data_IF_554241136864
#
_entry.id   IF_554241136864
#
_cell.length_a   1.000
_cell.length_b   1.000
_cell.length_c   1.000
_cell.angle_alpha   90.00
_cell.angle_beta   90.00
_cell.angle_gamma   90.00
#
_symmetry.space_group_name_H-M   'P 1'
#
loop_
_entity.id
_entity.type
_entity.pdbx_description
1 polymer ?
#
# COMPACT_ATOMS: atom_id res chain seq x y z
N UNK A 1 30.51 -6.12 -10.58
CA UNK A 1 29.72 -4.70 -10.28
C UNK A 1 29.34 -4.95 -8.63
N UNK A 2 30.01 -3.98 -7.99
CA UNK A 2 29.45 -4.16 -6.63
C UNK A 2 28.28 -3.95 -6.48
N UNK A 3 27.35 -5.14 -5.81
CA UNK A 3 26.02 -5.23 -5.32
C UNK A 3 25.88 -3.68 -4.68
N UNK A 4 24.72 -2.80 -4.80
CA UNK A 4 24.73 -1.74 -4.06
C UNK A 4 23.30 -2.34 -3.36
N UNK A 5 23.88 -3.02 -1.87
CA UNK A 5 22.97 -3.33 -0.64
C UNK A 5 21.96 -2.44 -0.55
N UNK A 6 20.77 -2.50 -0.72
CA UNK A 6 19.50 -1.77 -0.34
C UNK A 6 19.43 -2.57 0.64
N UNK A 7 20.39 -2.51 1.58
CA UNK A 7 19.53 -3.09 3.05
C UNK A 7 20.18 -2.43 4.19
N UNK A 8 19.55 -1.55 5.07
CA UNK A 8 19.30 -1.23 6.42
C UNK A 8 18.93 -1.49 7.55
N UNK A 9 19.40 -1.17 8.54
CA UNK A 9 19.18 -1.55 9.73
C UNK A 9 18.25 -1.69 10.40
N UNK A 10 17.60 -2.64 11.18
CA UNK A 10 16.18 -2.56 11.38
C UNK A 10 15.56 -1.45 12.05
N UNK A 11 16.29 -0.72 12.63
CA UNK A 11 16.35 0.42 13.16
C UNK A 11 16.42 2.00 12.07
N UNK A 12 16.63 1.69 11.18
CA UNK A 12 16.82 3.19 9.80
C UNK A 12 15.34 2.66 9.74
N UNK A 13 15.30 0.94 9.43
CA UNK A 13 14.16 0.55 8.03
C UNK A 13 12.40 1.29 8.62
N UNK A 14 12.63 1.19 10.25
CA UNK A 14 11.60 1.38 10.64
C UNK A 14 11.70 3.23 10.78
N UNK A 15 12.18 4.00 10.67
CA UNK A 15 12.47 5.24 10.64
C UNK A 15 11.83 5.71 9.41
N UNK A 16 12.69 4.85 8.14
CA UNK A 16 12.33 5.09 6.92
C UNK A 16 10.81 5.01 6.17
N UNK A 17 10.10 3.99 6.86
CA UNK A 17 8.67 3.50 6.97
C UNK A 17 7.70 4.08 7.45
N UNK A 18 8.21 5.43 8.42
CA UNK A 18 7.80 5.84 9.39
C UNK A 18 6.17 4.74 10.23
N UNK A 19 7.44 3.42 10.67
CA UNK A 19 6.10 2.27 11.77
C UNK A 19 7.33 2.60 12.82
N UNK A 20 6.83 2.09 13.73
CA UNK A 20 7.52 1.87 14.85
C UNK A 20 7.95 0.43 14.76
N UNK A 21 9.07 0.35 15.78
CA UNK A 21 10.29 -0.58 15.70
C UNK A 21 9.58 -1.92 15.77
N UNK A 22 8.34 -1.76 16.58
CA UNK A 22 7.75 -3.03 17.08
C UNK A 22 6.87 -3.71 15.73
N UNK A 23 6.24 -2.53 15.07
CA UNK A 23 5.91 -3.03 13.75
C UNK A 23 6.06 -3.54 12.86
N UNK A 24 7.81 -3.11 12.29
CA UNK A 24 8.78 -3.57 11.38
C UNK A 24 8.82 -5.11 11.66
N UNK A 25 9.01 -5.43 13.00
CA UNK A 25 9.36 -6.32 13.50
C UNK A 25 8.46 -7.52 13.05
N UNK A 26 7.24 -6.77 14.00
CA UNK A 26 6.24 -8.00 13.04
C UNK A 26 5.84 -8.19 12.06
N UNK A 27 6.22 -7.46 10.88
CA UNK A 27 6.44 -7.95 9.71
C UNK A 27 7.59 -8.64 8.62
N UNK A 28 8.82 -8.68 10.06
CA UNK A 28 9.55 -9.75 9.32
C UNK A 28 9.48 -10.64 10.03
N UNK A 29 8.99 -10.95 10.95
CA UNK A 29 8.38 -11.84 11.47
C UNK A 29 6.64 -12.69 10.87
N UNK A 30 6.40 -12.51 10.54
CA UNK A 30 5.32 -12.29 9.45
C UNK A 30 5.50 -12.75 7.83
N UNK A 31 6.93 -12.90 8.03
CA UNK A 31 7.93 -13.01 6.35
C UNK A 31 6.97 -11.72 5.22
N UNK A 32 6.54 -10.97 5.71
CA UNK A 32 5.92 -9.92 4.95
C UNK A 32 7.27 -8.73 4.42
N UNK A 33 7.84 -9.07 4.84
CA UNK A 33 9.65 -7.87 4.76
C UNK A 33 10.48 -9.07 4.78
N UNK A 34 11.68 -8.94 3.33
CA UNK A 34 12.83 -9.80 3.47
C UNK A 34 14.06 -8.80 4.74
N UNK A 35 14.66 -10.21 5.28
CA UNK A 35 15.60 -9.79 6.14
C UNK A 35 16.74 -10.59 6.56
N UNK A 36 18.13 -9.76 6.52
CA UNK A 36 19.35 -10.99 7.01
C UNK A 36 20.22 -10.70 8.05
N UNK A 37 20.20 -11.47 8.38
CA UNK A 37 21.23 -11.56 9.83
C UNK A 37 22.62 -11.63 9.46
N UNK A 38 23.14 -10.55 10.30
CA UNK A 38 24.76 -10.34 9.88
C UNK A 38 25.05 -9.85 10.88
N UNK A 39 26.38 -10.24 11.66
CA UNK A 39 26.93 -10.00 12.34
C UNK A 39 26.38 -9.72 13.89
N UNK A 40 25.34 -10.43 14.56
CA UNK A 40 24.35 -10.18 15.43
C UNK A 40 23.42 -8.92 15.05
N UNK A 41 23.37 -7.89 14.16
CA UNK A 41 22.37 -7.37 13.63
C UNK A 41 21.66 -7.97 12.41
N UNK A 42 20.32 -7.34 12.58
CA UNK A 42 19.12 -7.46 11.78
C UNK A 42 19.16 -6.74 10.32
N UNK A 43 19.55 -6.61 9.09
CA UNK A 43 19.13 -5.65 8.11
C UNK A 43 18.26 -6.38 7.19
N UNK A 44 17.34 -5.20 6.87
CA UNK A 44 16.22 -4.92 6.15
C UNK A 44 16.31 -4.96 4.60
N UNK A 45 15.98 -5.57 4.00
CA UNK A 45 15.85 -5.29 2.36
C UNK A 45 14.92 -4.32 2.11
N UNK A 46 15.07 -2.96 1.74
CA UNK A 46 14.81 -1.80 1.20
C UNK A 46 13.53 -1.86 0.34
N UNK A 47 13.75 -3.02 -0.69
CA UNK A 47 12.96 -2.92 -2.27
C UNK A 47 11.61 -3.83 -1.22
N UNK A 48 11.74 -4.50 0.07
CA UNK A 48 10.56 -4.89 0.62
C UNK A 48 9.69 -4.16 1.60
N UNK A 49 10.26 -2.97 1.92
CA UNK A 49 9.40 -1.95 3.05
C UNK A 49 8.42 -1.33 2.19
N UNK A 50 7.42 -1.19 2.54
CA UNK A 50 6.58 -0.33 2.28
C UNK A 50 6.89 0.85 2.48
N UNK A 51 7.09 1.71 1.29
CA UNK A 51 7.57 2.93 0.83
C UNK A 51 8.97 2.76 -0.35
N UNK A 52 9.40 1.66 -0.30
CA UNK A 52 10.40 1.45 -1.28
C UNK A 52 9.62 0.61 -2.03
N UNK A 53 9.19 1.05 -3.72
CA UNK A 53 9.02 0.21 -4.68
C UNK A 53 8.35 -1.19 -3.89
N UNK A 54 7.46 -1.74 -4.15
CA UNK A 54 6.61 -2.83 -3.79
C UNK A 54 7.41 -3.52 -4.98
N UNK A 55 7.74 -4.84 -3.94
CA UNK A 55 7.81 -5.77 -5.33
C UNK A 55 6.74 -6.37 -5.70
N UNK A 56 7.08 -6.95 -7.27
CA UNK A 56 5.97 -6.56 -7.74
C UNK A 56 4.50 -7.91 -7.05
N UNK A 57 4.90 -9.24 -6.51
CA UNK A 57 3.86 -9.40 -4.97
C UNK A 57 3.34 -8.66 -4.34
N UNK A 58 4.24 -7.76 -3.82
CA UNK A 58 3.44 -6.84 -3.08
C UNK A 58 2.97 -5.66 -3.69
N UNK A 59 2.72 -5.47 -4.74
CA UNK A 59 1.97 -4.73 -6.22
C UNK A 59 0.73 -5.56 -6.45
N UNK A 60 0.60 -6.64 -6.27
CA UNK A 60 -0.31 -7.21 -6.49
C UNK A 60 -1.52 -7.58 -5.62
N UNK A 61 -0.82 -7.34 -3.85
CA UNK A 61 -1.48 -7.55 -3.08
C UNK A 61 -1.89 -6.26 -2.92
N UNK A 62 -1.42 -5.15 -2.82
CA UNK A 62 -1.25 -3.79 -2.84
C UNK A 62 -2.77 -3.49 -3.45
N UNK A 63 -2.37 -3.69 -4.92
CA UNK A 63 -3.74 -3.54 -6.19
C UNK A 63 -4.68 -4.07 -5.41
N UNK A 64 -5.31 -5.14 -5.42
CA UNK A 64 -6.20 -6.10 -4.58
C UNK A 64 -6.61 -6.08 -3.89
N UNK A 65 -6.00 -5.16 -2.93
CA UNK A 65 -6.60 -4.70 -1.56
C UNK A 65 -7.36 -3.13 -1.57
N UNK A 66 -6.26 -2.29 -2.54
CA UNK A 66 -7.04 -1.09 -2.83
C UNK A 66 -8.00 -0.97 -4.04
N UNK A 67 -8.35 -1.97 -4.81
CA UNK A 67 -9.96 -2.26 -5.51
C UNK A 67 -10.88 -2.50 -5.15
N UNK A 68 -10.54 -3.52 -3.82
CA UNK A 68 -12.13 -4.11 -2.82
C UNK A 68 -11.92 -3.12 -2.34
N UNK A 69 -11.30 -1.93 -1.35
CA UNK A 69 -11.39 -1.12 -0.60
C UNK A 69 -12.54 0.20 -1.34
N UNK A 70 -12.10 0.18 -2.67
CA UNK A 70 -13.17 1.35 -3.86
C UNK A 70 -14.38 0.63 -4.20
N UNK A 71 -14.02 -0.58 -4.44
CA UNK A 71 -15.47 -1.05 -4.52
C UNK A 71 -16.76 -0.87 -2.87
N UNK A 72 -15.49 -1.37 -2.23
CA UNK A 72 -16.69 -0.97 -0.85
C UNK A 72 -17.02 0.66 -0.63
N UNK A 73 -16.30 1.25 -1.04
CA UNK A 73 -16.10 3.06 -1.02
C UNK A 73 -17.73 3.17 -1.81
N UNK A 74 -17.64 2.46 -2.98
CA UNK A 74 -18.83 2.54 -4.01
C UNK A 74 -20.46 2.45 -3.23
N UNK A 75 -20.32 1.11 -3.07
CA UNK A 75 -21.23 0.28 -2.03
C UNK A 75 -21.96 1.83 -1.29
N UNK A 76 -20.56 1.79 -0.10
CA UNK A 76 -21.92 2.98 0.64
C UNK A 76 -22.10 3.98 0.03
N UNK A 77 -21.30 4.82 -1.12
CA UNK A 77 -22.08 6.09 -1.82
C UNK A 77 -23.26 5.31 -2.23
N UNK A 78 -23.35 4.29 -3.05
CA UNK A 78 -24.77 3.70 -3.26
C UNK A 78 -26.38 3.41 -2.30
N UNK A 79 -25.41 3.55 -0.59
CA UNK A 79 -26.72 3.39 -0.18
C UNK A 79 -26.96 4.97 0.61
N UNK A 80 -25.92 6.04 0.78
CA UNK A 80 -26.67 7.35 0.93
C UNK A 80 -27.95 7.68 0.05
N UNK A 81 -28.89 7.81 1.17
CA UNK A 81 -29.90 8.56 1.18
C UNK A 81 -29.81 9.85 0.38
N UNK A 82 -30.53 9.98 -0.96
CA UNK A 82 -30.74 10.99 -1.84
C UNK A 82 -32.30 11.69 -1.64
N UNK A 83 -32.06 12.88 -0.43
CA UNK A 83 -33.46 13.59 -0.44
C UNK A 83 -33.28 14.79 -1.26
N UNK A 84 -32.63 15.25 -1.76
CA UNK A 84 -32.43 16.40 -2.19
C UNK A 84 -31.21 16.49 -3.97
N UNK A 85 -31.61 17.54 -4.62
CA UNK A 85 -30.20 17.36 -5.44
C UNK A 85 -29.58 17.59 -5.18
N UNK A 86 -29.26 18.31 -4.03
CA UNK A 86 -27.23 18.36 -3.77
C UNK A 86 -27.09 16.96 -3.31
N UNK A 87 -28.42 16.41 -2.24
CA UNK A 87 -27.31 14.58 -2.40
C UNK A 87 -26.98 13.71 -3.80
N UNK A 88 -28.06 14.22 -4.37
CA UNK A 88 -27.74 13.44 -6.15
C UNK A 88 -26.72 14.17 -6.45
N UNK A 89 -25.75 15.19 -6.57
CA UNK A 89 -25.41 16.10 -7.18
C UNK A 89 -23.78 15.59 -6.53
N UNK A 90 -23.88 15.07 -5.22
CA UNK A 90 -22.94 14.77 -4.62
C UNK A 90 -22.44 13.18 -4.91
N UNK A 91 -23.60 12.75 -4.51
CA UNK A 91 -23.26 11.13 -4.89
C UNK A 91 -22.79 10.83 -6.50
N UNK A 92 -23.29 11.72 -7.03
CA UNK A 92 -22.71 11.55 -8.73
C UNK A 92 -20.86 12.08 -8.56
N UNK A 93 -20.66 12.95 -7.76
CA UNK A 93 -19.21 13.25 -7.86
C UNK A 93 -18.46 12.54 -7.22
N UNK A 94 -19.18 12.19 -6.33
CA UNK A 94 -18.14 10.96 -5.69
C UNK A 94 -18.07 9.54 -6.33
N UNK A 95 -19.24 9.28 -7.20
CA UNK A 95 -18.86 7.95 -7.68
C UNK A 95 -17.93 8.61 -9.42
N UNK A 96 -18.01 9.59 -9.71
CA UNK A 96 -17.14 10.05 -10.41
C UNK A 96 -15.77 9.91 -9.89
N UNK A 97 -15.13 10.55 -8.45
CA UNK A 97 -13.86 10.14 -8.02
C UNK A 97 -13.38 8.71 -8.01
N UNK A 98 -14.33 7.78 -7.43
CA UNK A 98 -14.13 6.55 -7.42
C UNK A 98 -13.73 5.97 -8.81
N UNK A 99 -14.51 5.74 -9.79
CA UNK A 99 -14.51 5.65 -10.84
C UNK A 99 -12.84 6.28 -11.65
N UNK A 100 -12.44 7.32 -11.23
CA UNK A 100 -11.14 7.22 -12.01
C UNK A 100 -10.15 7.09 -11.00
N UNK A 101 -9.95 7.12 -9.77
CA UNK A 101 -9.37 5.88 -8.90
C UNK A 101 -8.97 4.80 -9.49
N UNK A 102 -10.18 3.90 -9.65
CA UNK A 102 -10.05 2.76 -10.53
C UNK A 102 -9.52 2.76 -11.96
N UNK A 103 -9.72 3.82 -12.54
CA UNK A 103 -9.12 3.32 -14.15
C UNK A 103 -7.46 4.13 -13.71
N UNK A 104 -7.26 4.79 -13.17
CA UNK A 104 -5.84 4.96 -12.69
C UNK A 104 -5.10 3.47 -11.78
N UNK A 105 -5.75 3.58 -11.41
CA UNK A 105 -5.12 2.03 -10.37
C UNK A 105 -5.55 0.84 -11.59
N UNK A 106 -5.89 0.72 -12.58
CA UNK A 106 -5.86 -0.23 -13.51
C UNK A 106 -5.10 -0.17 -14.70
N UNK A 107 -4.26 1.23 -15.17
CA UNK A 107 -3.33 2.27 -15.63
C UNK A 107 -2.03 1.71 -15.24
N UNK A 108 -1.74 2.03 -13.75
CA UNK A 108 -0.69 1.72 -13.31
C UNK A 108 -0.05 0.26 -13.05
N UNK A 109 -0.90 -0.61 -13.57
CA UNK A 109 -0.55 -1.57 -12.79
C UNK A 109 -0.45 -2.42 -14.59
N UNK A 110 -0.52 -2.19 -15.95
CA UNK A 110 -0.42 -2.50 -17.02
C UNK A 110 1.22 -2.18 -17.49
N UNK A 111 1.77 -1.45 -16.93
CA UNK A 111 3.19 -1.28 -17.35
C UNK A 111 4.06 -2.02 -16.56
#
# INVERSE_FOLDING_TARGET
>A
MKKMTHEMTLTDAARYANVSYRTLQRWVSKGRVKSRLFHGRRYIDTTTLPGCRTTMSGDTMSYKVLTELLQIVQSLIDMQPVSDIQSINRRRELRAQVDALLVLLDDTNRD
#
